data_IF_647804832920
#
_entry.id   IF_647804832920
#
_cell.length_a   1.000
_cell.length_b   1.000
_cell.length_c   1.000
_cell.angle_alpha   90.00
_cell.angle_beta   90.00
_cell.angle_gamma   90.00
#
_symmetry.space_group_name_H-M   'P 1'
#
loop_
_entity.id
_entity.type
_entity.pdbx_description
1 polymer ?
#
# COMPACT_ATOMS: atom_id res chain seq x y z
N UNK A 1 -1.09 34.84 -0.91
CA UNK A 1 -0.50 33.94 -1.39
C UNK A 1 -0.86 32.92 -2.06
N UNK A 2 -0.82 32.55 -3.31
CA UNK A 2 -1.43 30.95 -3.34
C UNK A 2 -0.82 29.77 -3.22
N UNK A 3 -1.01 29.39 -2.03
CA UNK A 3 -0.75 28.14 -1.56
C UNK A 3 -1.33 27.17 -1.83
N UNK A 4 -0.34 26.76 -3.42
CA UNK A 4 -0.94 24.85 -3.67
C UNK A 4 -0.74 24.10 -2.64
N UNK A 5 -1.83 23.13 -1.98
CA UNK A 5 -1.69 22.57 -0.85
C UNK A 5 -0.85 21.28 -2.01
N UNK A 6 -0.07 20.32 -1.31
CA UNK A 6 -0.16 19.25 -1.60
C UNK A 6 -1.44 18.38 -1.35
N UNK A 7 -1.97 17.94 -0.70
CA UNK A 7 -2.93 17.22 -0.71
C UNK A 7 -4.18 18.01 0.33
N UNK A 8 -5.39 17.52 -0.51
CA UNK A 8 -6.64 18.04 1.04
C UNK A 8 -7.97 16.91 0.82
N UNK A 9 -8.50 16.76 2.39
CA UNK A 9 -9.41 15.67 1.94
C UNK A 9 -10.20 16.22 3.13
N UNK A 10 -11.93 16.61 3.14
CA UNK A 10 -12.65 16.28 4.19
C UNK A 10 -13.20 14.65 4.91
N UNK A 11 -13.02 14.35 5.85
CA UNK A 11 -13.54 12.95 6.65
C UNK A 11 -14.23 12.84 7.85
N UNK A 12 -14.50 11.74 7.41
CA UNK A 12 -15.40 11.42 8.81
C UNK A 12 -14.75 10.11 9.65
N UNK A 13 -14.74 10.15 10.63
CA UNK A 13 -14.18 9.24 11.44
C UNK A 13 -14.53 8.76 12.74
N UNK A 14 -13.26 8.16 13.79
CA UNK A 14 -14.25 7.39 15.37
C UNK A 14 -12.86 7.84 15.50
N UNK A 15 -13.40 8.28 16.93
CA UNK A 15 -13.01 9.02 18.52
C UNK A 15 -13.49 8.16 19.46
N UNK A 16 -11.90 7.68 20.44
CA UNK A 16 -12.32 6.99 21.55
C UNK A 16 -13.04 8.01 22.29
N UNK A 17 -12.93 7.00 23.73
CA UNK A 17 -13.83 8.23 24.91
C UNK A 17 -12.85 8.94 25.51
N UNK A 18 -11.71 9.19 24.55
CA UNK A 18 -10.80 10.33 25.33
C UNK A 18 -10.10 11.72 24.22
N UNK A 19 -11.18 11.13 22.87
CA UNK A 19 -11.03 11.84 22.37
C UNK A 19 -10.37 11.78 20.85
N UNK A 20 -9.23 10.38 21.42
CA UNK A 20 -7.96 10.24 20.36
C UNK A 20 -8.82 9.68 19.32
N UNK A 21 -8.23 10.19 17.91
CA UNK A 21 -8.32 9.34 16.44
C UNK A 21 -8.23 7.87 16.06
N UNK A 22 -8.82 7.16 16.00
CA UNK A 22 -8.72 5.82 15.88
C UNK A 22 -8.71 5.81 14.37
N UNK A 23 -9.04 6.40 13.01
CA UNK A 23 -8.99 6.11 12.46
C UNK A 23 -10.23 6.83 11.70
N UNK A 24 -9.56 7.21 10.39
CA UNK A 24 -10.59 8.54 9.68
C UNK A 24 -11.06 8.11 7.60
N UNK A 25 -11.93 8.30 7.45
CA UNK A 25 -12.39 7.54 6.21
C UNK A 25 -12.82 8.89 5.06
N UNK A 26 -11.94 8.98 3.68
CA UNK A 26 -11.73 9.80 3.46
C UNK A 26 -12.51 9.57 2.24
N UNK A 27 -13.98 9.55 1.87
CA UNK A 27 -14.66 9.83 0.55
C UNK A 27 -14.02 10.34 -0.72
N UNK A 28 -13.47 11.20 -0.74
CA UNK A 28 -12.63 12.19 -1.91
C UNK A 28 -11.81 12.53 -1.84
N UNK A 29 -10.59 12.30 -1.53
CA UNK A 29 -9.20 12.80 -1.40
C UNK A 29 -8.75 13.61 -2.74
N UNK A 30 -8.08 14.65 -2.10
CA UNK A 30 -7.41 15.57 -3.45
C UNK A 30 -5.99 15.63 -3.83
N UNK A 31 -5.52 14.97 -4.62
CA UNK A 31 -3.88 15.44 -4.60
C UNK A 31 -4.00 16.69 -5.57
N UNK A 32 -2.93 17.69 -4.84
CA UNK A 32 -3.31 19.08 -5.88
C UNK A 32 -4.43 19.94 -5.85
N UNK A 33 -4.97 19.72 -4.91
CA UNK A 33 -6.41 20.79 -4.90
C UNK A 33 -5.90 22.11 -5.31
N UNK A 34 -7.23 22.78 -6.73
CA UNK A 34 -7.33 24.05 -6.83
C UNK A 34 -7.13 25.20 -5.69
N UNK A 35 -6.72 26.26 -6.20
CA UNK A 35 -6.32 27.06 -5.49
C UNK A 35 -7.25 27.89 -5.01
N UNK A 36 -8.53 27.71 -6.15
CA UNK A 36 -9.98 28.74 -5.62
C UNK A 36 -10.38 27.89 -4.49
N UNK A 37 -10.44 25.89 -4.37
CA UNK A 37 -10.73 25.39 -3.79
C UNK A 37 -10.44 25.93 -2.17
N UNK A 38 -9.04 25.93 -2.33
CA UNK A 38 -8.55 25.84 -1.01
C UNK A 38 -8.99 27.43 -0.35
N UNK A 39 -8.70 28.35 -0.90
CA UNK A 39 -8.96 29.91 -0.93
C UNK A 39 -10.71 30.21 -0.12
N UNK A 40 -11.46 28.84 -0.96
CA UNK A 40 -13.13 29.49 -0.05
C UNK A 40 -13.28 28.77 0.97
N UNK A 41 -12.73 27.46 0.97
CA UNK A 41 -11.86 26.72 2.74
C UNK A 41 -11.50 27.27 3.64
N UNK A 42 -10.45 27.57 3.14
CA UNK A 42 -9.26 28.31 4.47
C UNK A 42 -9.97 29.02 5.33
N UNK A 43 -10.91 30.01 5.15
CA UNK A 43 -11.29 30.45 6.28
C UNK A 43 -12.43 30.28 6.82
N UNK A 44 -12.87 29.21 6.59
CA UNK A 44 -13.83 29.05 7.39
C UNK A 44 -13.83 27.63 8.39
N UNK A 45 -12.32 26.95 8.02
CA UNK A 45 -11.96 25.54 8.70
C UNK A 45 -10.59 26.99 9.65
N UNK A 46 -10.63 27.89 9.23
CA UNK A 46 -9.45 28.77 10.09
C UNK A 46 -7.69 28.33 10.01
N UNK A 47 -7.79 27.95 8.69
CA UNK A 47 -6.41 27.14 8.05
C UNK A 47 -5.77 28.40 7.69
N UNK A 48 -4.61 28.75 8.43
CA UNK A 48 -3.09 29.51 7.49
C UNK A 48 -2.02 28.56 7.01
N UNK A 49 -1.54 27.74 7.47
CA UNK A 49 -0.11 26.89 6.54
C UNK A 49 -0.07 25.90 7.08
N UNK A 50 0.75 25.34 6.91
CA UNK A 50 1.38 23.74 6.91
C UNK A 50 0.47 22.44 6.91
N UNK A 51 0.69 21.64 7.51
CA UNK A 51 0.24 20.56 7.34
C UNK A 51 -0.78 20.60 8.79
N UNK A 52 -1.70 20.94 8.05
CA UNK A 52 -3.11 20.56 9.55
C UNK A 52 -4.20 19.36 9.32
N UNK A 53 -4.50 18.65 10.57
CA UNK A 53 -5.60 18.13 11.03
C UNK A 53 -6.83 19.20 11.28
N UNK A 54 -7.88 19.86 10.99
CA UNK A 54 -8.79 20.92 11.46
C UNK A 54 -10.27 19.54 11.75
N UNK A 55 -9.76 19.86 13.32
CA UNK A 55 -11.53 19.31 13.22
C UNK A 55 -12.40 20.33 12.85
N UNK A 56 -14.10 20.26 12.16
CA UNK A 56 -14.99 20.90 11.99
C UNK A 56 -16.50 20.16 12.75
N UNK A 57 -17.16 21.57 12.57
CA UNK A 57 -18.80 21.02 12.87
C UNK A 57 -19.48 20.54 12.01
N UNK A 58 -20.60 20.02 11.97
CA UNK A 58 -21.52 19.95 10.88
C UNK A 58 -21.43 21.00 10.48
N UNK A 59 -22.16 22.42 11.28
CA UNK A 59 -22.86 23.49 10.68
C UNK A 59 -22.16 23.99 9.75
N UNK A 60 -19.87 24.02 9.96
CA UNK A 60 -19.13 23.88 9.16
C UNK A 60 -19.10 23.27 8.11
N UNK A 61 -19.57 21.72 8.63
CA UNK A 61 -19.63 21.36 7.11
C UNK A 61 -20.12 22.14 5.94
N UNK A 62 -21.68 22.61 6.29
CA UNK A 62 -22.85 22.98 5.50
C UNK A 62 -22.56 24.42 4.94
N UNK A 63 -21.72 25.12 6.03
CA UNK A 63 -20.47 26.19 5.15
C UNK A 63 -20.00 26.16 4.33
N UNK A 64 -19.07 24.93 4.33
CA UNK A 64 -17.90 24.83 3.33
C UNK A 64 -18.88 24.28 2.02
N UNK A 65 -19.83 23.57 1.97
CA UNK A 65 -20.71 22.74 0.85
C UNK A 65 -20.94 24.25 0.47
N UNK A 66 -21.75 25.18 0.89
CA UNK A 66 -22.47 26.24 0.20
C UNK A 66 -20.75 26.92 -0.58
N UNK A 67 -19.71 27.46 0.12
CA UNK A 67 -18.78 27.86 0.14
C UNK A 67 -17.81 27.47 -1.94
N UNK A 68 -18.28 25.81 -1.52
CA UNK A 68 -17.43 25.47 -2.91
C UNK A 68 -18.96 25.36 -3.93
N UNK A 69 -19.90 25.40 -4.07
CA UNK A 69 -20.96 25.47 -4.50
C UNK A 69 -20.37 25.91 -5.71
N UNK A 70 -20.35 25.79 -6.76
CA UNK A 70 -19.90 26.02 -8.36
C UNK A 70 -18.36 26.21 -8.13
N UNK A 71 -17.58 25.46 -7.16
CA UNK A 71 -16.31 25.87 -7.66
C UNK A 71 -15.69 23.83 -7.72
N UNK A 72 -16.54 23.00 -7.27
CA UNK A 72 -16.00 21.72 -7.04
C UNK A 72 -17.36 21.23 -6.51
N UNK A 73 -18.12 20.82 -7.58
CA UNK A 73 -19.40 19.50 -7.02
C UNK A 73 -19.43 18.64 -6.78
N UNK A 74 -18.50 18.12 -6.72
CA UNK A 74 -17.92 16.56 -5.80
C UNK A 74 -17.81 16.78 -4.62
N UNK A 75 -17.06 17.64 -4.34
CA UNK A 75 -16.71 18.20 -2.77
C UNK A 75 -17.87 18.94 -2.18
N UNK A 76 -18.99 19.79 -3.00
CA UNK A 76 -20.03 20.26 -2.52
C UNK A 76 -20.73 18.90 -1.86
N UNK A 77 -21.53 18.15 -2.89
CA UNK A 77 -21.72 17.01 -2.52
C UNK A 77 -21.48 16.56 -1.68
N UNK A 78 -20.37 16.10 -1.23
CA UNK A 78 -19.84 15.56 -0.22
C UNK A 78 -19.82 15.94 1.13
N UNK A 79 -19.15 17.64 1.22
CA UNK A 79 -20.19 18.42 2.62
C UNK A 79 -21.20 18.29 2.78
N UNK A 80 -22.26 18.41 1.42
CA UNK A 80 -23.41 18.13 2.35
C UNK A 80 -23.92 16.78 2.75
N UNK A 81 -23.17 15.81 2.49
CA UNK A 81 -23.43 14.17 3.31
C UNK A 81 -22.97 14.52 4.38
N UNK A 82 -21.58 14.83 4.98
CA UNK A 82 -21.15 15.36 5.87
C UNK A 82 -21.70 15.95 7.46
N UNK A 83 -22.71 17.05 6.48
CA UNK A 83 -23.58 17.87 7.19
C UNK A 83 -24.07 17.49 8.47
N UNK A 84 -24.70 16.01 7.78
CA UNK A 84 -25.62 14.95 8.49
C UNK A 84 -24.82 14.14 9.02
N UNK A 85 -23.82 14.17 9.74
CA UNK A 85 -23.29 13.10 10.21
C UNK A 85 -23.13 13.41 12.05
N UNK A 86 -23.24 11.81 12.53
CA UNK A 86 -23.59 12.04 13.43
C UNK A 86 -22.13 11.26 14.44
N UNK A 87 -20.82 11.42 13.48
CA UNK A 87 -19.12 11.25 13.54
C UNK A 87 -18.39 11.86 13.70
N UNK A 88 -17.68 12.11 14.37
CA UNK A 88 -16.28 13.52 14.02
C UNK A 88 -15.83 13.83 12.64
N UNK A 89 -16.08 14.89 12.20
CA UNK A 89 -15.48 15.38 10.59
C UNK A 89 -14.36 16.42 11.11
N UNK A 90 -13.39 15.67 9.99
CA UNK A 90 -11.67 16.63 9.91
C UNK A 90 -11.49 16.78 8.54
N UNK A 91 -10.83 18.07 8.65
CA UNK A 91 -10.72 18.48 7.23
C UNK A 91 -8.92 18.57 7.31
N UNK A 92 -8.87 17.93 6.46
CA UNK A 92 -6.93 17.20 6.83
C UNK A 92 -6.27 18.09 5.31
N UNK A 93 -5.42 19.28 5.28
CA UNK A 93 -4.67 20.25 4.72
C UNK A 93 -3.32 20.25 5.03
N UNK A 94 -3.17 19.35 3.83
CA UNK A 94 -1.33 19.39 3.72
C UNK A 94 -0.88 20.46 2.30
N UNK A 95 -0.22 21.21 3.26
CA UNK A 95 0.76 22.16 2.26
C UNK A 95 1.82 21.62 1.43
N UNK A 96 2.67 19.92 1.97
CA UNK A 96 3.74 19.61 1.88
C UNK A 96 3.44 18.12 1.91
N UNK A 97 4.27 17.14 1.24
CA UNK A 97 4.66 15.70 1.63
C UNK A 97 5.70 15.39 2.52
N UNK A 98 5.77 15.95 3.50
CA UNK A 98 6.63 15.99 4.61
C UNK A 98 6.37 14.62 5.72
N UNK A 99 7.13 14.56 6.75
CA UNK A 99 7.05 13.77 8.14
C UNK A 99 5.66 13.97 8.30
N UNK A 100 4.93 12.54 9.13
CA UNK A 100 3.49 12.34 9.08
C UNK A 100 3.80 12.67 10.34
N UNK A 101 2.48 13.88 11.22
CA UNK A 101 2.17 14.61 12.65
C UNK A 101 1.03 14.17 13.21
N UNK A 102 -0.24 13.37 11.77
CA UNK A 102 -0.89 13.02 13.18
C UNK A 102 -1.61 11.99 12.68
N UNK A 103 -2.73 11.38 12.92
CA UNK A 103 -3.52 9.93 12.81
C UNK A 103 -4.12 10.43 11.42
N UNK A 104 -5.03 11.62 11.20
CA UNK A 104 -5.92 12.02 10.40
C UNK A 104 -5.27 12.27 9.04
N UNK A 105 -3.72 12.57 9.30
CA UNK A 105 -2.99 12.86 7.61
C UNK A 105 -1.92 11.62 7.47
N UNK A 106 -2.28 10.73 8.58
CA UNK A 106 -1.85 9.14 8.12
C UNK A 106 -2.85 8.37 7.14
N UNK A 107 -3.82 8.68 8.13
CA UNK A 107 -5.02 7.84 6.83
C UNK A 107 -5.31 8.81 5.93
N UNK A 108 -4.61 9.83 5.71
CA UNK A 108 -4.68 10.72 4.23
C UNK A 108 -4.08 9.82 3.26
N UNK A 109 -2.88 9.79 3.70
CA UNK A 109 -1.55 9.25 2.66
C UNK A 109 -1.88 7.95 2.37
N UNK A 110 -2.07 7.37 3.29
CA UNK A 110 -2.87 5.46 3.14
C UNK A 110 -3.95 5.75 1.86
N UNK A 111 -4.88 6.60 2.43
CA UNK A 111 -6.16 6.85 1.01
C UNK A 111 -5.28 7.45 -0.15
N UNK A 112 -4.43 8.10 -0.48
CA UNK A 112 -3.69 8.53 -1.97
C UNK A 112 -3.00 7.64 -2.10
N UNK A 113 -2.41 6.44 -1.83
CA UNK A 113 -1.98 5.30 -2.46
C UNK A 113 -3.10 4.79 -2.67
N UNK A 114 -4.00 4.01 -1.83
CA UNK A 114 -5.38 3.45 -1.75
C UNK A 114 -6.32 3.63 -3.49
N UNK A 115 -6.57 5.08 -3.66
CA UNK A 115 -7.47 5.56 -4.70
C UNK A 115 -6.55 5.54 -5.70
N UNK A 116 -4.91 5.23 -5.68
CA UNK A 116 -3.69 5.17 -7.19
C UNK A 116 -3.43 6.78 -7.41
N UNK A 117 -4.00 7.71 -6.21
CA UNK A 117 -3.59 8.98 -6.86
C UNK A 117 -1.73 9.52 -6.55
N UNK A 118 -1.23 8.41 -6.00
CA UNK A 118 -0.13 8.25 -5.35
C UNK A 118 0.97 6.87 -6.03
N UNK A 119 1.82 6.45 -6.41
CA UNK A 119 2.45 5.02 -6.17
C UNK A 119 3.33 5.31 -5.29
N UNK A 120 3.34 3.95 -5.12
CA UNK A 120 4.14 3.41 -3.34
C UNK A 120 5.51 4.17 -3.96
N UNK A 121 6.19 4.33 -2.42
CA UNK A 121 7.40 5.55 -2.34
C UNK A 121 7.52 6.99 -3.31
N UNK A 122 6.10 7.47 -3.82
CA UNK A 122 5.69 8.31 -4.09
C UNK A 122 5.25 9.33 -2.73
N UNK A 123 5.51 9.17 -1.38
CA UNK A 123 5.09 9.81 -0.14
C UNK A 123 5.73 9.66 1.13
N UNK A 124 6.45 10.51 1.45
CA UNK A 124 6.94 10.98 2.86
C UNK A 124 6.10 10.24 3.88
N UNK A 125 6.42 8.75 4.12
CA UNK A 125 5.32 7.81 5.15
C UNK A 125 6.44 7.45 6.50
N UNK A 126 7.33 8.21 6.53
CA UNK A 126 8.79 7.91 7.77
C UNK A 126 7.54 8.57 9.32
N UNK A 127 7.88 7.81 10.06
CA UNK A 127 7.31 8.04 11.29
C UNK A 127 5.59 7.63 11.50
N UNK A 128 5.05 6.70 10.52
CA UNK A 128 3.40 6.27 10.67
C UNK A 128 3.06 5.43 11.64
N UNK A 129 4.17 4.97 11.83
CA UNK A 129 3.31 3.20 13.20
C UNK A 129 3.10 4.33 14.60
N UNK A 130 3.84 4.96 15.07
CA UNK A 130 3.27 6.13 16.19
C UNK A 130 2.00 6.63 15.96
N UNK A 131 1.65 7.16 14.78
CA UNK A 131 0.29 7.67 14.31
C UNK A 131 -1.01 6.69 14.55
N UNK A 132 -0.76 5.82 14.30
CA UNK A 132 -1.77 4.34 13.53
C UNK A 132 -2.26 3.60 14.99
N UNK A 133 -2.81 4.07 15.76
CA UNK A 133 -3.18 3.78 17.13
C UNK A 133 -3.45 2.13 16.67
N UNK A 134 -3.23 1.07 17.56
CA UNK A 134 -3.78 -0.47 17.59
C UNK A 134 -5.55 -0.92 17.88
N UNK A 135 -6.24 -0.90 16.70
CA UNK A 135 -7.62 -0.76 17.19
C UNK A 135 -8.34 -2.17 16.74
N UNK A 136 -9.07 -2.55 17.29
CA UNK A 136 -10.11 -3.86 17.09
C UNK A 136 -10.78 -3.09 16.26
N UNK A 137 -11.34 -3.95 14.84
CA UNK A 137 -11.83 -3.64 13.58
C UNK A 137 -13.00 -4.35 13.73
N UNK A 138 -13.85 -3.95 13.75
CA UNK A 138 -15.49 -4.85 14.48
C UNK A 138 -15.93 -5.00 13.29
N UNK A 139 -17.54 -5.62 13.37
CA UNK A 139 -18.57 -5.11 12.60
C UNK A 139 -19.36 -4.10 12.49
N UNK A 140 -19.13 -3.26 13.71
CA UNK A 140 -19.74 -2.12 13.82
C UNK A 140 -18.78 -0.71 13.83
N UNK A 141 -17.34 -1.02 13.53
CA UNK A 141 -16.48 0.09 12.87
C UNK A 141 -15.11 -0.21 14.15
N UNK A 142 -14.71 0.91 14.10
CA UNK A 142 -12.98 1.09 14.95
C UNK A 142 -13.66 1.25 16.02
N UNK A 143 -13.06 0.40 16.79
CA UNK A 143 -13.45 0.40 18.51
C UNK A 143 -12.03 0.27 18.80
N UNK A 144 -11.93 1.35 20.22
CA UNK A 144 -10.59 1.08 21.33
C UNK A 144 -10.41 -0.08 22.19
N UNK A 145 -9.11 -0.63 22.11
CA UNK A 145 -8.89 -1.70 22.80
C UNK A 145 -9.41 -1.51 24.64
N UNK A 146 -9.63 -0.91 24.89
CA UNK A 146 -9.77 -0.67 26.41
C UNK A 146 -11.68 -0.44 26.65
N UNK A 147 -11.82 0.03 25.01
CA UNK A 147 -13.40 -0.13 25.36
C UNK A 147 -14.33 -1.53 24.93
N UNK A 148 -13.37 -2.21 23.87
CA UNK A 148 -14.04 -3.65 23.30
C UNK A 148 -14.49 -3.92 24.38
N UNK A 149 -14.21 -4.24 25.94
CA UNK A 149 -14.62 -5.91 26.33
C UNK A 149 -16.19 -5.33 27.04
N UNK A 150 -16.46 -4.14 27.18
CA UNK A 150 -17.56 -3.73 27.53
C UNK A 150 -18.63 -4.00 26.65
N UNK A 151 -18.24 -3.48 25.25
CA UNK A 151 -19.23 -3.45 24.03
C UNK A 151 -19.35 -4.96 23.63
N UNK A 152 -18.44 -6.02 24.23
CA UNK A 152 -18.06 -7.64 23.57
C UNK A 152 -19.41 -8.04 24.51
N UNK A 153 -19.58 -7.73 25.66
CA UNK A 153 -20.55 -7.90 26.51
C UNK A 153 -21.92 -7.70 26.51
N UNK A 154 -21.99 -6.24 26.16
CA UNK A 154 -23.51 -5.82 25.68
C UNK A 154 -23.78 -6.41 24.50
N UNK A 155 -23.28 -6.64 23.88
CA UNK A 155 -23.71 -7.16 22.38
C UNK A 155 -24.03 -8.51 23.06
N UNK A 156 -23.72 -9.59 23.95
CA UNK A 156 -23.91 -10.97 23.81
C UNK A 156 -25.26 -10.68 25.19
N UNK A 157 -25.39 -9.64 25.86
CA UNK A 157 -26.85 -9.61 26.87
C UNK A 157 -27.83 -9.16 25.53
N UNK A 158 -27.81 -8.92 24.96
CA UNK A 158 -28.64 -8.38 23.45
C UNK A 158 -28.88 -9.85 22.43
N UNK A 159 -28.07 -10.87 22.67
CA UNK A 159 -28.29 -11.65 22.16
C UNK A 159 -27.20 -11.86 20.64
N UNK A 160 -26.32 -10.59 20.59
CA UNK A 160 -25.71 -10.11 19.06
C UNK A 160 -24.18 -10.77 19.12
N UNK A 161 -23.87 -11.09 18.30
CA UNK A 161 -22.15 -10.52 18.28
C UNK A 161 -21.37 -9.38 17.87
N UNK A 162 -20.73 -9.29 18.53
CA UNK A 162 -19.81 -8.00 18.29
C UNK A 162 -18.75 -8.71 17.48
N UNK A 163 -18.45 -9.19 16.03
CA UNK A 163 -17.45 -9.85 15.06
C UNK A 163 -15.93 -9.27 15.16
N UNK A 164 -14.78 -9.40 15.44
CA UNK A 164 -13.77 -8.85 16.22
C UNK A 164 -12.81 -9.53 14.99
N UNK A 165 -12.79 -9.00 13.50
CA UNK A 165 -12.21 -9.49 12.33
C UNK A 165 -10.94 -9.14 12.52
N UNK A 166 -10.28 -8.00 13.13
CA UNK A 166 -9.04 -7.95 12.69
C UNK A 166 -8.82 -6.79 14.53
N UNK A 167 -7.26 -6.95 14.52
CA UNK A 167 -6.62 -6.06 15.71
C UNK A 167 -5.22 -5.62 15.10
N UNK A 168 -5.08 -4.76 14.96
CA UNK A 168 -4.05 -4.17 13.98
C UNK A 168 -4.11 -2.68 13.60
N UNK A 169 -3.14 -2.17 13.98
CA UNK A 169 -2.88 -0.68 13.31
C UNK A 169 -3.10 0.16 11.95
N UNK A 170 -3.58 -1.03 11.03
CA UNK A 170 -4.07 -0.78 9.93
C UNK A 170 -5.11 -1.53 9.77
N UNK A 171 -6.05 -0.87 9.10
CA UNK A 171 -7.47 -1.45 8.29
C UNK A 171 -7.40 -2.13 7.56
N UNK A 172 -8.21 -3.21 6.90
CA UNK A 172 -8.16 -3.56 5.22
C UNK A 172 -9.14 -2.46 3.89
N UNK A 173 -8.00 -2.53 3.50
CA UNK A 173 -8.30 -1.34 2.18
C UNK A 173 -9.85 -0.77 1.60
N UNK A 174 -10.83 -2.53 1.40
CA UNK A 174 -11.90 -2.22 1.11
C UNK A 174 -12.97 -1.80 1.86
N UNK A 175 -12.62 -1.58 3.15
CA UNK A 175 -13.34 -1.02 3.85
C UNK A 175 -13.68 0.85 3.39
N UNK A 176 -12.56 1.05 3.03
CA UNK A 176 -12.40 2.92 3.12
C UNK A 176 -12.48 2.97 1.33
N UNK A 177 -11.64 2.13 0.53
CA UNK A 177 -11.73 2.24 -1.16
C UNK A 177 -11.87 0.82 -1.82
N UNK A 178 -12.40 0.86 -3.41
CA UNK A 178 -12.26 -0.42 -3.88
C UNK A 178 -12.47 0.14 -5.45
N UNK A 179 -10.89 0.58 -6.12
CA UNK A 179 -10.48 1.42 -6.81
C UNK A 179 -11.19 0.48 -8.30
N UNK A 180 -11.35 0.87 -9.23
CA UNK A 180 -11.78 0.83 -10.36
C UNK A 180 -10.88 -0.69 -11.36
N UNK A 181 -11.51 -1.27 -11.67
CA UNK A 181 -10.78 -2.84 -12.54
C UNK A 181 -9.93 -3.47 -11.43
N UNK A 182 -10.42 -3.55 -10.41
CA UNK A 182 -10.01 -4.94 -9.52
C UNK A 182 -10.52 -6.08 -9.52
N UNK A 183 -9.79 -7.34 -8.94
CA UNK A 183 -10.25 -8.47 -8.01
C UNK A 183 -9.81 -8.34 -6.90
N UNK A 184 -10.64 -9.10 -5.95
CA UNK A 184 -10.00 -9.34 -4.49
C UNK A 184 -10.54 -10.34 -3.66
N UNK A 185 -10.09 -11.22 -4.11
CA UNK A 185 -10.99 -12.21 -3.33
C UNK A 185 -11.12 -12.76 -1.98
N UNK A 186 -10.15 -11.96 -1.48
CA UNK A 186 -10.08 -11.89 0.51
C UNK A 186 -9.30 -10.77 0.58
N UNK A 187 -10.46 -9.61 1.64
CA UNK A 187 -10.37 -8.07 1.08
C UNK A 187 -9.04 -8.42 2.66
N UNK A 188 -9.26 -9.15 3.70
CA UNK A 188 -8.62 -9.02 5.31
C UNK A 188 -6.70 -8.93 4.76
N UNK A 189 -6.50 -9.66 3.38
CA UNK A 189 -5.25 -9.40 2.77
C UNK A 189 -4.66 -8.35 2.54
N UNK A 190 -5.33 -7.44 2.21
CA UNK A 190 -5.33 -6.10 1.76
C UNK A 190 -4.96 -4.66 2.61
N UNK A 191 -3.79 -4.20 3.10
CA UNK A 191 -4.06 -3.16 4.17
C UNK A 191 -4.66 -1.88 3.31
N UNK A 192 -4.88 -0.88 3.78
CA UNK A 192 -5.32 0.55 3.64
C UNK A 192 -4.02 0.86 3.15
N UNK A 193 -3.37 1.66 2.08
CA UNK A 193 -2.50 1.72 1.63
C UNK A 193 -1.50 1.24 0.94
N UNK A 194 -2.12 0.24 0.32
CA UNK A 194 -1.85 -1.05 -0.91
C UNK A 194 -2.07 -0.26 -2.09
N UNK A 195 -1.46 0.01 -2.79
CA UNK A 195 -1.92 0.35 -4.41
C UNK A 195 -2.36 -1.00 -5.13
N UNK A 196 -3.43 -1.08 -5.81
CA UNK A 196 -4.03 -2.63 -6.67
C UNK A 196 -4.17 -1.57 -7.90
N UNK A 197 -3.01 -1.79 -9.00
CA UNK A 197 -3.44 -1.62 -10.44
C UNK A 197 -4.62 -2.27 -10.77
N UNK A 198 -5.03 -1.46 -12.22
CA UNK A 198 -6.09 -1.93 -12.78
C UNK A 198 -5.63 -2.91 -13.75
N UNK A 199 -6.87 -4.14 -13.93
CA UNK A 199 -6.24 -5.86 -14.21
C UNK A 199 -5.83 -6.19 -13.02
N UNK A 200 -6.11 -5.65 -12.00
CA UNK A 200 -5.14 -6.74 -11.56
C UNK A 200 -6.37 -7.78 -10.43
N UNK A 201 -5.79 -9.24 -10.51
CA UNK A 201 -6.58 -9.66 -9.27
C UNK A 201 -5.22 -10.48 -8.31
N UNK A 202 -6.05 -9.93 -7.14
CA UNK A 202 -5.54 -10.67 -5.80
C UNK A 202 -6.59 -11.88 -5.41
N UNK A 203 -5.61 -13.21 -5.42
CA UNK A 203 -6.38 -14.49 -5.19
C UNK A 203 -6.60 -14.63 -3.58
N UNK A 204 -6.71 -15.43 -2.86
CA UNK A 204 -7.11 -15.57 -1.69
C UNK A 204 -5.90 -15.88 -1.15
N UNK A 205 -5.13 -16.54 -1.29
CA UNK A 205 -3.44 -16.64 -0.98
C UNK A 205 -2.45 -14.91 -1.71
N UNK A 206 -2.77 -14.20 -2.42
CA UNK A 206 -2.66 -12.78 -2.32
C UNK A 206 -2.49 -12.08 -0.83
N UNK A 207 -1.34 -11.54 -1.04
CA UNK A 207 -1.18 -10.32 0.28
C UNK A 207 -0.54 -8.83 -0.05
N UNK A 208 -1.04 -8.01 0.28
CA UNK A 208 -0.27 -6.86 0.00
C UNK A 208 -0.15 -5.89 0.89
N UNK A 209 0.89 -5.27 1.40
CA UNK A 209 0.61 -4.44 2.38
C UNK A 209 0.77 -3.02 1.99
N UNK A 210 1.18 -2.14 2.82
CA UNK A 210 0.93 -0.85 2.86
C UNK A 210 2.04 -0.39 1.89
N UNK A 211 2.41 0.95 1.54
CA UNK A 211 3.27 1.23 0.35
C UNK A 211 3.42 0.11 -0.60
N UNK A 212 2.72 -0.79 -0.99
CA UNK A 212 3.26 -1.72 -2.02
C UNK A 212 1.59 -2.03 -3.19
N UNK A 213 2.56 -3.07 -4.03
CA UNK A 213 1.13 -3.50 -4.58
C UNK A 213 2.18 -3.66 -6.40
N UNK A 214 0.71 -3.36 -7.01
CA UNK A 214 1.08 -3.75 -8.39
C UNK A 214 0.82 -2.46 -9.39
N UNK A 215 1.56 -2.54 -10.47
CA UNK A 215 0.97 -1.69 -11.36
C UNK A 215 -0.41 -1.72 -12.52
N UNK A 216 -0.30 -3.23 -12.55
CA UNK A 216 -1.33 -3.57 -13.16
C UNK A 216 -1.17 -3.95 -14.78
N UNK A 217 -1.76 -4.76 -15.37
CA UNK A 217 -2.69 -5.85 -14.56
C UNK A 217 -1.49 -6.99 -14.69
N UNK A 218 -2.29 -8.10 -13.71
CA UNK A 218 -1.31 -8.95 -13.18
C UNK A 218 -2.31 -9.85 -12.02
N UNK A 219 -1.78 -11.13 -11.88
CA UNK A 219 -2.30 -12.18 -10.75
C UNK A 219 -0.92 -12.11 -9.56
N UNK A 220 -1.63 -11.26 -8.64
CA UNK A 220 -1.15 -11.91 -7.08
C UNK A 220 -1.94 -13.36 -6.20
N UNK A 221 -0.96 -14.14 -6.08
CA UNK A 221 -1.58 -15.51 -5.32
C UNK A 221 -0.79 -15.55 -4.22
N UNK A 222 0.28 -14.43 -4.04
CA UNK A 222 1.54 -14.67 -3.19
C UNK A 222 1.72 -13.35 -2.30
N UNK A 223 2.62 -13.40 -1.19
CA UNK A 223 2.62 -12.12 -0.52
C UNK A 223 3.76 -10.97 -1.10
N UNK A 224 3.11 -10.03 -1.24
CA UNK A 224 3.58 -8.52 -1.69
C UNK A 224 4.18 -7.39 -0.18
N UNK A 225 5.51 -7.72 0.35
CA UNK A 225 5.73 -7.39 1.39
C UNK A 225 5.64 -5.81 1.09
N UNK A 226 5.59 -4.63 2.35
CA UNK A 226 5.78 -2.99 2.49
C UNK A 226 7.05 -2.80 1.62
N UNK A 227 6.60 -1.66 0.54
CA UNK A 227 7.82 -1.16 0.03
C UNK A 227 7.85 -2.10 -1.66
N UNK A 228 7.35 -3.27 -1.73
CA UNK A 228 7.41 -3.91 -2.99
C UNK A 228 6.41 -3.39 -3.94
N UNK A 229 7.23 -3.08 -5.15
CA UNK A 229 6.17 -2.61 -6.17
C UNK A 229 5.76 -3.71 -7.64
N UNK A 230 5.29 -4.63 -8.01
CA UNK A 230 5.31 -5.20 -8.86
C UNK A 230 5.14 -4.78 -10.05
N UNK A 231 5.96 -5.34 -11.38
CA UNK A 231 5.47 -4.57 -12.73
C UNK A 231 4.04 -4.98 -13.29
N UNK A 232 4.28 -4.24 -14.83
CA UNK A 232 2.83 -5.03 -15.25
C UNK A 232 3.15 -6.01 -16.22
N UNK A 233 2.00 -6.75 -16.08
CA UNK A 233 2.10 -8.34 -16.64
C UNK A 233 3.13 -9.66 -15.60
N UNK A 234 2.86 -9.11 -14.56
CA UNK A 234 4.36 -10.24 -13.61
C UNK A 234 3.01 -11.23 -12.80
N UNK A 235 2.97 -12.13 -12.55
CA UNK A 235 2.44 -13.13 -12.48
C UNK A 235 3.02 -13.62 -10.86
N UNK A 236 2.55 -13.70 -9.60
CA UNK A 236 2.93 -14.17 -8.68
C UNK A 236 2.28 -15.47 -7.84
N UNK A 237 2.61 -16.96 -8.16
CA UNK A 237 2.03 -17.71 -7.53
C UNK A 237 1.71 -17.79 -6.41
N UNK A 238 0.60 -19.08 -6.28
CA UNK A 238 0.31 -18.82 -4.72
C UNK A 238 0.85 -19.40 -4.01
N UNK A 239 1.14 -18.63 -2.45
CA UNK A 239 2.04 -18.50 -1.30
C UNK A 239 3.56 -17.96 -1.84
N UNK A 240 3.86 -17.60 -3.03
CA UNK A 240 5.43 -17.02 -2.75
C UNK A 240 5.32 -15.54 -2.02
N UNK A 241 6.87 -15.46 -1.61
CA UNK A 241 7.23 -14.50 -1.03
C UNK A 241 7.86 -13.40 -1.76
N UNK A 242 7.56 -12.39 -1.71
CA UNK A 242 8.71 -11.08 -1.56
C UNK A 242 9.22 -10.46 -0.17
N UNK A 243 10.72 -10.75 -0.29
CA UNK A 243 11.15 -9.94 1.11
C UNK A 243 10.71 -8.62 1.15
N UNK A 244 10.75 -8.20 2.44
CA UNK A 244 10.28 -7.02 2.79
C UNK A 244 11.94 -6.48 3.30
N UNK A 245 11.59 -5.09 3.87
CA UNK A 245 13.12 -4.35 3.98
C UNK A 245 12.99 -5.23 5.70
N UNK A 246 11.69 -4.44 6.13
CA UNK A 246 11.57 -5.22 7.61
C UNK A 246 11.64 -6.84 8.07
N UNK A 247 11.94 -7.56 7.09
CA UNK A 247 12.19 -9.11 7.24
C UNK A 247 13.74 -9.49 7.41
N UNK A 248 14.36 -8.37 7.40
CA UNK A 248 15.85 -8.73 7.54
C UNK A 248 16.84 -8.86 6.30
N UNK A 249 16.19 -7.98 4.72
CA UNK A 249 16.70 -7.49 3.62
C UNK A 249 17.33 -6.88 3.52
N UNK A 250 18.06 -6.17 4.72
CA UNK A 250 18.72 -4.64 4.53
C UNK A 250 18.35 -3.76 4.02
N UNK A 251 18.95 -2.95 2.97
CA UNK A 251 18.43 -1.13 2.74
C UNK A 251 17.63 -0.92 1.38
N UNK A 252 18.14 -2.15 0.62
CA UNK A 252 17.63 -2.67 -0.94
C UNK A 252 16.34 -3.10 -1.19
N UNK A 253 15.55 -2.18 -1.18
CA UNK A 253 14.24 -2.26 -1.69
C UNK A 253 13.85 -3.02 -3.03
N UNK A 254 13.32 -4.38 -2.64
CA UNK A 254 12.40 -5.26 -3.54
C UNK A 254 11.80 -5.05 -4.63
N UNK A 255 11.86 -4.97 -5.55
CA UNK A 255 11.30 -4.66 -6.52
C UNK A 255 11.01 -5.86 -7.73
N UNK A 256 9.44 -6.36 -8.25
CA UNK A 256 9.79 -6.98 -9.26
C UNK A 256 9.42 -6.76 -10.73
N UNK A 257 9.78 -7.02 -11.80
CA UNK A 257 9.85 -5.86 -13.34
C UNK A 257 8.75 -6.67 -13.80
N UNK A 258 8.60 -6.36 -14.97
CA UNK A 258 7.69 -6.45 -15.97
C UNK A 258 7.74 -7.58 -16.46
N UNK A 259 6.45 -8.44 -16.83
CA UNK A 259 6.19 -9.64 -17.13
C UNK A 259 7.53 -10.70 -16.58
N UNK A 260 7.40 -10.80 -15.06
CA UNK A 260 8.12 -12.01 -14.46
C UNK A 260 6.77 -12.76 -14.23
N UNK A 261 7.21 -14.17 -14.11
CA UNK A 261 6.73 -15.35 -13.46
C UNK A 261 7.60 -15.93 -12.02
N UNK A 262 6.76 -15.59 -10.83
CA UNK A 262 7.48 -16.47 -9.54
C UNK A 262 6.63 -17.45 -9.22
N UNK A 263 7.49 -18.47 -9.04
CA UNK A 263 6.20 -19.77 -8.79
C UNK A 263 5.51 -20.02 -7.20
N UNK A 264 5.21 -20.97 -7.38
CA UNK A 264 4.09 -21.13 -6.26
C UNK A 264 5.34 -21.43 -4.94
N UNK A 265 4.91 -20.94 -3.79
CA UNK A 265 5.81 -21.02 -2.41
C UNK A 265 7.29 -20.84 -3.02
N UNK A 266 7.80 -19.83 -4.08
CA UNK A 266 8.98 -19.51 -4.06
C UNK A 266 8.96 -18.31 -3.14
N UNK A 267 10.21 -17.77 -3.08
CA UNK A 267 10.65 -16.44 -2.61
C UNK A 267 11.72 -16.13 -3.48
N UNK A 268 11.35 -14.63 -2.93
CA UNK A 268 12.50 -13.57 -3.84
C UNK A 268 13.15 -12.58 -3.07
N UNK A 269 14.03 -12.56 -2.02
CA UNK A 269 15.01 -11.74 -1.68
C UNK A 269 16.23 -10.84 -2.24
N UNK A 270 16.07 -10.51 -3.71
CA UNK A 270 16.60 -9.81 -4.64
C UNK A 270 15.78 -9.25 -5.42
N UNK A 271 16.08 -7.67 -5.85
CA UNK A 271 15.06 -6.85 -7.16
C UNK A 271 15.12 -8.05 -7.90
N UNK A 272 13.93 -8.23 -8.81
CA UNK A 272 14.07 -8.66 -10.21
C UNK A 272 13.79 -7.63 -11.42
N UNK A 273 14.31 -7.99 -12.40
CA UNK A 273 14.55 -7.06 -13.70
C UNK A 273 13.40 -7.68 -13.96
N UNK A 274 12.66 -7.07 -15.80
CA UNK A 274 11.78 -7.60 -16.13
C UNK A 274 12.08 -9.37 -17.10
N UNK A 275 11.07 -9.61 -17.28
CA UNK A 275 10.27 -11.54 -17.89
C UNK A 275 11.34 -12.31 -16.80
N UNK A 276 11.72 -11.94 -15.57
CA UNK A 276 12.53 -13.40 -14.73
C UNK A 276 11.45 -14.36 -14.33
N UNK A 277 11.75 -15.33 -13.98
CA UNK A 277 10.98 -16.79 -13.88
C UNK A 277 11.90 -17.15 -12.75
N UNK A 278 11.18 -17.73 -11.63
CA UNK A 278 11.72 -17.89 -10.15
C UNK A 278 10.49 -19.76 -10.53
N UNK A 279 11.22 -21.13 -9.83
CA UNK A 279 11.08 -21.74 -10.02
C UNK A 279 10.12 -21.94 -8.72
N UNK A 280 8.94 -23.07 -8.89
CA UNK A 280 8.36 -23.07 -7.72
C UNK A 280 9.05 -23.95 -6.62
N UNK A 281 8.42 -23.08 -5.59
CA UNK A 281 9.52 -23.79 -4.03
C UNK A 281 11.09 -23.44 -3.87
N UNK A 282 11.40 -22.18 -5.17
CA UNK A 282 13.08 -22.13 -4.98
C UNK A 282 13.17 -20.25 -3.81
N UNK A 283 13.64 -20.81 -3.21
CA UNK A 283 13.78 -19.31 -2.33
C UNK A 283 15.69 -18.56 -3.17
N UNK A 284 15.27 -17.89 -3.40
CA UNK A 284 16.32 -16.79 -3.77
C UNK A 284 16.41 -15.69 -3.15
N UNK A 285 17.63 -15.80 -2.04
CA UNK A 285 18.04 -15.29 -0.78
C UNK A 285 19.57 -13.97 -1.66
N UNK A 286 19.55 -13.09 -1.57
CA UNK A 286 20.67 -11.76 -1.65
C UNK A 286 22.08 -12.40 -1.52
N UNK A 287 22.28 -13.96 -0.33
CA UNK A 287 23.36 -14.10 -0.16
C UNK A 287 23.71 -15.74 -1.10
N UNK A 288 21.98 -16.18 -1.44
CA UNK A 288 22.30 -17.65 -2.35
C UNK A 288 23.07 -17.60 -3.15
N UNK A 289 23.96 -18.86 -3.47
CA UNK A 289 25.11 -18.80 -4.23
C UNK A 289 24.39 -19.22 -5.38
N UNK A 290 24.44 -19.33 -6.78
CA UNK A 290 24.07 -19.23 -8.25
C UNK A 290 24.89 -19.76 -8.96
N UNK A 291 24.43 -20.98 -9.82
CA UNK A 291 25.50 -21.45 -11.01
C UNK A 291 24.66 -21.14 -12.02
N UNK A 292 25.61 -19.99 -12.23
CA UNK A 292 25.16 -18.98 -14.06
C UNK A 292 25.75 -19.71 -14.62
N UNK A 293 24.22 -20.25 -15.65
CA UNK A 293 24.63 -20.87 -16.97
C UNK A 293 24.22 -19.85 -17.93
N UNK A 294 25.03 -20.14 -19.39
CA UNK A 294 24.49 -19.43 -20.57
C UNK A 294 23.55 -20.35 -20.94
N UNK A 295 23.65 -19.96 -22.65
CA UNK A 295 22.59 -20.63 -23.26
C UNK A 295 22.11 -21.72 -23.88
N UNK A 296 23.49 -22.64 -23.48
CA UNK A 296 23.61 -23.59 -23.47
C UNK A 296 24.01 -25.09 -22.08
N UNK A 297 23.07 -24.02 -21.29
CA UNK A 297 23.33 -24.75 -19.89
C UNK A 297 24.71 -25.14 -19.33
N UNK A 298 25.76 -24.56 -19.67
CA UNK A 298 27.30 -24.21 -19.60
C UNK A 298 27.61 -24.16 -18.22
N UNK A 299 28.21 -23.56 -17.27
CA UNK A 299 28.69 -23.29 -16.20
C UNK A 299 29.75 -21.79 -16.80
N UNK A 300 29.06 -20.90 -16.51
CA UNK A 300 30.06 -19.81 -16.52
C UNK A 300 31.08 -19.51 -15.57
N UNK A 301 30.22 -19.45 -14.29
CA UNK A 301 30.46 -19.12 -13.08
C UNK A 301 29.77 -18.90 -11.86
N UNK A 302 29.54 -19.21 -10.53
CA UNK A 302 29.46 -19.07 -9.31
C UNK A 302 29.19 -17.60 -9.00
N UNK A 303 27.82 -16.84 -9.20
CA UNK A 303 28.10 -15.62 -8.02
C UNK A 303 27.02 -15.54 -7.31
N UNK A 304 26.82 -14.94 -6.33
CA UNK A 304 25.72 -14.39 -5.42
C UNK A 304 24.63 -13.94 -6.04
N UNK A 305 23.08 -13.91 -5.63
CA UNK A 305 21.98 -13.63 -6.74
C UNK A 305 22.19 -12.34 -6.15
N UNK A 306 22.61 -11.49 -5.55
CA UNK A 306 22.47 -9.71 -5.22
C UNK A 306 23.05 -9.41 -6.72
N UNK A 307 24.34 -9.91 -7.23
CA UNK A 307 24.81 -9.27 -8.34
C UNK A 307 23.77 -9.79 -10.03
N UNK A 308 22.72 -10.54 -9.75
CA UNK A 308 21.60 -10.53 -10.77
C UNK A 308 20.43 -9.70 -10.67
N UNK A 309 21.03 -8.77 -9.17
CA UNK A 309 19.79 -7.94 -9.17
C UNK A 309 19.01 -7.24 -9.86
N UNK A 310 18.01 -7.07 -10.40
CA UNK A 310 17.71 -6.17 -11.57
C UNK A 310 17.67 -6.68 -12.90
N UNK A 311 18.45 -7.34 -13.33
CA UNK A 311 19.10 -7.98 -14.17
C UNK A 311 17.37 -8.50 -15.26
N UNK A 312 17.52 -8.52 -16.27
CA UNK A 312 16.31 -8.94 -17.33
C UNK A 312 16.96 -11.05 -17.74
N UNK A 313 15.49 -11.19 -17.98
CA UNK A 313 15.22 -12.17 -18.78
C UNK A 313 15.97 -13.71 -18.07
N UNK A 314 16.37 -13.65 -17.20
CA UNK A 314 16.90 -14.77 -16.07
C UNK A 314 15.67 -15.66 -15.43
N UNK A 315 16.11 -17.13 -15.81
CA UNK A 315 15.16 -18.55 -15.45
C UNK A 315 16.47 -18.92 -14.31
N UNK A 316 15.58 -18.42 -12.84
CA UNK A 316 16.19 -19.30 -11.47
C UNK A 316 15.45 -20.59 -11.17
N UNK A 317 16.39 -21.36 -11.03
CA UNK A 317 15.90 -23.27 -10.63
C UNK A 317 16.56 -23.53 -9.78
N UNK A 318 16.38 -25.01 -9.14
CA UNK A 318 17.01 -25.76 -8.62
C UNK A 318 17.12 -26.84 -9.43
N UNK A 319 18.66 -27.32 -9.66
CA UNK A 319 18.80 -28.61 -10.39
C UNK A 319 18.09 -30.06 -9.41
N UNK A 320 17.27 -30.83 -9.99
CA UNK A 320 16.83 -31.56 -8.92
C UNK A 320 17.96 -33.20 -8.97
N UNK A 321 18.58 -33.13 -9.43
CA UNK A 321 19.48 -34.29 -8.97
C UNK A 321 20.80 -33.63 -8.24
N UNK A 322 20.90 -32.44 -8.43
CA UNK A 322 22.54 -32.10 -7.22
C UNK A 322 22.16 -31.20 -6.30
N UNK A 323 20.63 -30.18 -6.52
CA UNK A 323 20.20 -29.37 -5.34
C UNK A 323 20.98 -28.10 -5.66
N UNK A 324 21.51 -28.28 -6.88
CA UNK A 324 23.12 -26.43 -6.96
C UNK A 324 21.53 -25.87 -7.49
N UNK A 325 21.70 -24.47 -6.81
CA UNK A 325 20.94 -23.15 -7.31
C UNK A 325 21.22 -22.58 -8.91
N UNK A 326 20.31 -22.74 -9.61
CA UNK A 326 21.46 -22.34 -11.02
C UNK A 326 20.04 -21.22 -11.85
N UNK A 327 20.97 -20.46 -12.63
CA UNK A 327 20.34 -19.13 -13.20
C UNK A 327 20.91 -19.36 -14.41
N UNK A 328 19.75 -19.87 -15.26
CA UNK A 328 19.75 -19.71 -16.83
C UNK A 328 19.64 -18.52 -17.64
N UNK A 329 20.54 -17.89 -18.77
CA UNK A 329 20.14 -17.17 -19.21
C UNK A 329 19.89 -17.14 -20.76
N UNK A 330 19.17 -16.24 -21.41
CA UNK A 330 19.56 -16.07 -23.12
C UNK A 330 20.93 -15.98 -23.70
N UNK A 331 22.01 -15.21 -22.82
CA UNK A 331 22.97 -15.04 -23.16
C UNK A 331 24.25 -15.84 -23.20
N UNK A 332 25.39 -15.21 -24.27
CA UNK A 332 27.01 -15.81 -24.33
C UNK A 332 27.38 -15.56 -22.88
N UNK A 333 28.37 -16.58 -22.35
CA UNK A 333 29.25 -16.06 -21.80
C UNK A 333 29.91 -15.22 -21.93
N UNK A 334 30.27 -14.22 -22.84
CA UNK A 334 30.94 -12.75 -23.25
C UNK A 334 29.94 -12.19 -22.68
N UNK A 335 28.72 -12.10 -22.97
CA UNK A 335 27.78 -10.91 -22.92
C UNK A 335 27.08 -10.89 -21.22
N UNK A 336 27.28 -11.99 -20.83
CA UNK A 336 27.50 -12.11 -19.63
C UNK A 336 28.15 -11.62 -18.22
N UNK A 337 29.08 -11.72 -19.15
CA UNK A 337 30.42 -11.27 -18.26
C UNK A 337 30.29 -9.54 -18.43
N UNK A 338 30.23 -9.05 -19.82
CA UNK A 338 29.83 -7.44 -20.05
C UNK A 338 28.71 -7.05 -19.31
N UNK A 339 27.67 -7.31 -19.10
CA UNK A 339 26.01 -7.15 -18.28
C UNK A 339 26.59 -7.19 -16.74
N UNK A 340 27.18 -8.25 -16.72
CA UNK A 340 27.80 -7.91 -14.94
C UNK A 340 28.74 -7.22 -14.45
N UNK A 341 29.65 -6.60 -15.60
CA UNK A 341 31.07 -5.99 -15.02
C UNK A 341 30.70 -4.16 -15.55
N UNK A 342 29.38 -4.17 -16.69
CA UNK A 342 29.22 -2.64 -16.98
C UNK A 342 28.84 -1.73 -15.89
N UNK A 343 28.44 -1.99 -14.72
CA UNK A 343 27.70 -1.58 -13.41
C UNK A 343 28.63 -1.21 -11.99
N UNK A 344 29.99 -1.87 -12.52
CA UNK A 344 31.00 -1.76 -11.42
C UNK A 344 31.65 -0.29 -11.13
#
# INVERSE_FOLDING_TARGET
MSTTLFSLAFGVGTQNRQGAWLEVFYAQPLLNPSAELVAAIAPILGYSEGNQAITFTTAQAAQLAEAVKGIDAVQGKLLTRLAESHKPLVATLLAEDAQLSSTPEAYLKLHLLSHRLVKPHGLNLAGIFPLLPNVAWTSQGAVDLSELAELQLEARLRGELLEVFSVDKFPKMTDYVVPAGVRIADAARLRLGAYVGEGTTVMHEGFINFNAGTEGPGMIEGRVSAGVFVGKGSDLGGGCSTMGTLSGGGNIVIKVGEGCLIGANAGIGIPLGDRNTVESGLYVTAGTKVALLDENNQLVKVVKARELAGQPDLLFRRNSETGAVECKTHKSAIELNEALHAHN
#
